data_IF_288761541882
#
_entry.id   IF_288761541882
#
_cell.length_a   1.000
_cell.length_b   1.000
_cell.length_c   1.000
_cell.angle_alpha   90.00
_cell.angle_beta   90.00
_cell.angle_gamma   90.00
#
_symmetry.space_group_name_H-M   'P 1'
#
loop_
_entity.id
_entity.type
_entity.pdbx_description
1 polymer ?
#
# COMPACT_ATOMS: atom_id res chain seq x y z
N UNK A 1 -11.75 10.47 -6.37
CA UNK A 1 -10.33 11.35 -4.97
C UNK A 1 -11.95 12.26 -4.56
N UNK A 2 -12.33 12.61 -5.29
CA UNK A 2 -13.93 13.99 -4.95
C UNK A 2 -14.71 13.06 -3.57
N UNK A 3 -15.09 12.46 -3.74
CA UNK A 3 -15.77 11.73 -3.07
C UNK A 3 -15.93 11.21 -1.46
N UNK A 4 -14.56 10.23 -1.58
CA UNK A 4 -13.91 9.74 -0.12
C UNK A 4 -13.53 11.07 0.52
N UNK A 5 -12.64 12.07 -0.18
CA UNK A 5 -12.75 13.26 0.99
C UNK A 5 -13.62 14.35 1.19
N UNK A 6 -15.02 14.43 0.36
CA UNK A 6 -15.90 14.80 0.48
C UNK A 6 -16.85 14.30 2.02
N UNK A 7 -16.73 13.01 1.86
CA UNK A 7 -17.22 12.02 3.12
C UNK A 7 -16.40 12.48 4.40
N UNK A 8 -15.19 12.79 3.72
CA UNK A 8 -14.25 12.63 5.56
C UNK A 8 -14.53 13.94 5.71
N UNK A 9 -14.94 15.36 4.86
CA UNK A 9 -14.91 16.76 5.11
C UNK A 9 -16.49 16.93 6.24
N UNK A 10 -16.96 15.84 5.62
CA UNK A 10 -18.55 15.97 6.56
C UNK A 10 -18.71 15.44 7.50
N UNK A 11 -18.23 14.02 8.00
CA UNK A 11 -17.81 13.30 8.66
C UNK A 11 -16.94 13.81 9.71
N UNK A 12 -16.30 14.48 9.57
CA UNK A 12 -15.45 14.54 10.90
C UNK A 12 -15.11 16.42 11.23
N UNK A 13 -15.60 17.09 12.42
CA UNK A 13 -15.84 18.56 12.25
C UNK A 13 -14.39 18.89 12.57
N UNK A 14 -13.57 18.54 13.41
CA UNK A 14 -12.04 18.83 13.66
C UNK A 14 -11.17 18.57 12.30
N UNK A 15 -11.28 17.92 11.20
CA UNK A 15 -10.57 17.22 10.17
C UNK A 15 -9.91 18.95 9.81
N UNK A 16 -8.34 18.46 9.71
CA UNK A 16 -7.60 19.21 8.92
C UNK A 16 -6.79 18.95 7.89
N UNK A 17 -6.52 19.58 6.92
CA UNK A 17 -5.57 19.02 5.47
C UNK A 17 -3.96 20.00 5.46
N UNK A 18 -3.50 19.18 4.60
CA UNK A 18 -2.04 19.56 4.47
C UNK A 18 -2.19 20.37 2.89
N UNK A 19 -1.54 21.53 2.67
CA UNK A 19 -1.43 21.97 0.94
C UNK A 19 -1.63 21.14 0.22
N UNK A 20 -1.24 19.58 0.00
CA UNK A 20 -1.62 19.12 -0.85
C UNK A 20 -2.88 18.62 -0.99
N UNK A 21 -3.43 19.03 -0.02
CA UNK A 21 -5.33 18.52 0.23
C UNK A 21 -5.18 17.10 0.82
N UNK A 22 -4.17 16.81 1.51
CA UNK A 22 -4.03 15.31 2.57
C UNK A 22 -4.59 15.35 4.08
N UNK A 23 -5.27 14.85 4.62
CA UNK A 23 -5.60 14.77 5.96
C UNK A 23 -4.56 14.70 6.71
N UNK A 24 -4.76 15.79 7.69
CA UNK A 24 -3.20 15.67 8.26
C UNK A 24 -3.70 15.41 9.71
N UNK A 25 -5.36 15.32 10.39
CA UNK A 25 -5.58 15.01 11.55
C UNK A 25 -7.08 15.09 11.21
N UNK A 26 -7.83 14.20 11.54
CA UNK A 26 -9.34 13.94 12.00
C UNK A 26 -9.86 14.18 12.84
N UNK A 27 -9.02 14.01 14.42
CA UNK A 27 -9.73 14.34 15.63
C UNK A 27 -8.79 15.04 16.39
N UNK A 28 -7.86 14.79 17.12
CA UNK A 28 -6.40 15.08 18.00
C UNK A 28 -5.56 14.27 17.81
N UNK A 29 -4.08 14.60 17.80
CA UNK A 29 -2.84 14.14 17.75
C UNK A 29 -2.92 13.32 19.00
N UNK A 30 -3.18 13.48 20.02
CA UNK A 30 -3.35 12.52 21.28
C UNK A 30 -4.29 11.03 20.76
N UNK A 31 -5.72 11.62 20.41
CA UNK A 31 -6.83 10.37 20.50
C UNK A 31 -6.11 9.74 19.40
N UNK A 32 -5.60 10.42 18.07
CA UNK A 32 -5.34 8.81 17.30
C UNK A 32 -3.97 8.73 17.60
N UNK A 33 -2.80 9.06 18.13
CA UNK A 33 -1.88 8.49 18.32
C UNK A 33 -1.83 7.57 19.95
N UNK A 34 -3.07 7.80 20.66
CA UNK A 34 -3.91 6.58 21.94
C UNK A 34 -3.83 5.24 20.94
N UNK A 35 -4.81 5.80 19.66
CA UNK A 35 -5.47 4.49 19.11
C UNK A 35 -4.57 3.67 18.58
N UNK A 36 -3.62 4.30 17.42
CA UNK A 36 -2.61 3.23 17.26
C UNK A 36 -1.95 3.25 18.06
N UNK A 37 -1.62 3.28 19.41
CA UNK A 37 -0.82 2.31 20.34
C UNK A 37 -1.55 1.53 21.49
N UNK A 38 -2.57 1.92 21.38
CA UNK A 38 -3.65 0.57 22.68
C UNK A 38 -4.58 0.61 22.11
N UNK A 39 -5.05 0.66 20.55
CA UNK A 39 -6.40 0.28 19.90
C UNK A 39 -6.00 0.11 18.29
N UNK A 40 -6.83 0.93 17.76
CA UNK A 40 -6.81 0.47 16.35
C UNK A 40 -7.12 2.07 15.64
N UNK A 41 -5.62 1.93 14.72
CA UNK A 41 -5.34 3.02 13.33
C UNK A 41 -6.18 2.73 12.37
N UNK A 42 -7.54 3.50 11.97
CA UNK A 42 -7.60 3.24 10.19
C UNK A 42 -6.98 4.71 9.46
N UNK A 43 -5.86 4.59 8.76
CA UNK A 43 -5.35 5.23 7.60
C UNK A 43 -5.58 5.13 6.45
N UNK A 44 -6.00 6.09 5.61
CA UNK A 44 -6.58 6.25 4.44
C UNK A 44 -5.52 6.37 3.67
N UNK A 45 -4.99 5.54 2.71
CA UNK A 45 -3.78 4.97 1.51
C UNK A 45 -4.36 5.25 0.49
N UNK A 46 -5.76 5.58 0.25
CA UNK A 46 -6.69 5.60 -1.40
C UNK A 46 -5.91 6.78 -2.52
N UNK A 47 -4.56 7.50 -1.56
CA UNK A 47 -3.93 8.05 -2.48
C UNK A 47 -2.69 7.49 -3.27
N UNK A 48 -2.57 6.47 -2.84
CA UNK A 48 -1.28 5.59 -3.37
C UNK A 48 -1.49 5.89 -4.78
N UNK A 49 -0.15 5.59 -5.45
CA UNK A 49 -0.08 5.25 -7.09
C UNK A 49 -0.50 3.66 -7.08
N UNK A 50 -1.60 4.13 -7.80
CA UNK A 50 -2.12 2.46 -8.27
C UNK A 50 -1.77 2.20 -10.15
N UNK A 51 -0.96 1.60 -10.46
CA UNK A 51 -0.24 1.66 -12.20
C UNK A 51 -1.48 0.00 -12.40
N UNK A 52 -1.94 -0.21 -13.56
CA UNK A 52 -2.65 -1.29 -13.79
C UNK A 52 -1.57 -1.59 -15.28
N UNK A 53 -1.20 -3.10 -15.20
CA UNK A 53 -0.59 -3.39 -16.43
C UNK A 53 -1.07 -4.74 -16.12
N UNK A 54 -1.16 -4.92 -17.99
CA UNK A 54 -2.14 -5.89 -18.82
C UNK A 54 -1.28 -6.12 -19.75
N UNK A 55 -1.79 -7.36 -20.51
CA UNK A 55 -0.87 -7.66 -21.55
C UNK A 55 0.02 -9.45 -21.23
N UNK A 56 0.28 -9.83 -21.87
CA UNK A 56 0.94 -11.43 -22.23
C UNK A 56 2.40 -11.03 -21.59
N UNK A 57 3.16 -10.21 -22.04
CA UNK A 57 4.78 -9.99 -21.74
C UNK A 57 4.88 -9.65 -20.10
N UNK A 58 3.52 -8.90 -19.28
CA UNK A 58 3.90 -7.98 -18.23
C UNK A 58 4.90 -8.94 -17.11
N UNK A 59 4.38 -9.74 -16.71
CA UNK A 59 5.34 -10.48 -16.02
C UNK A 59 7.03 -11.13 -15.60
N UNK A 60 7.25 -11.14 -17.49
CA UNK A 60 8.72 -11.63 -18.11
C UNK A 60 9.34 -9.82 -18.04
N UNK A 61 7.96 -8.98 -18.48
CA UNK A 61 8.66 -7.61 -18.27
C UNK A 61 9.56 -6.75 -16.92
N UNK A 62 8.44 -7.07 -15.72
CA UNK A 62 8.37 -6.50 -14.92
C UNK A 62 9.95 -7.43 -13.88
N UNK A 63 9.34 -9.15 -14.39
CA UNK A 63 10.66 -9.34 -13.95
C UNK A 63 11.92 -8.98 -14.74
N UNK A 64 11.80 -8.49 -15.47
CA UNK A 64 13.50 -7.68 -15.90
C UNK A 64 13.94 -6.17 -15.52
N UNK A 65 12.36 -5.34 -14.74
CA UNK A 65 12.94 -4.03 -14.67
C UNK A 65 12.84 -3.96 -13.58
N UNK A 66 12.17 -5.17 -12.11
CA UNK A 66 11.99 -4.57 -10.98
C UNK A 66 12.64 -5.60 -10.21
N UNK A 67 13.21 -5.12 -8.92
CA UNK A 67 14.46 -5.85 -8.02
C UNK A 67 14.10 -6.96 -7.39
N UNK A 68 13.43 -7.35 -7.28
CA UNK A 68 12.45 -8.59 -6.55
C UNK A 68 11.14 -9.68 -7.45
N UNK A 69 11.97 -11.07 -7.01
CA UNK A 69 11.68 -12.24 -8.26
C UNK A 69 9.78 -12.59 -8.26
N UNK A 70 9.79 -11.97 -9.50
CA UNK A 70 8.08 -11.97 -9.63
C UNK A 70 7.50 -12.95 -10.37
N UNK A 71 8.61 -13.38 -10.91
CA UNK A 71 8.24 -14.86 -11.88
C UNK A 71 7.59 -16.12 -11.69
N UNK A 72 7.42 -16.42 -10.55
CA UNK A 72 5.99 -17.16 -9.70
C UNK A 72 5.09 -16.25 -9.00
N UNK A 73 4.57 -15.21 -9.74
CA UNK A 73 3.39 -14.59 -9.08
C UNK A 73 2.33 -15.37 -9.33
N UNK A 74 1.39 -15.66 -8.50
CA UNK A 74 0.42 -16.36 -8.27
C UNK A 74 -1.29 -15.15 -8.23
N UNK A 75 -2.10 -15.44 -8.95
CA UNK A 75 -2.97 -15.02 -8.76
C UNK A 75 -3.82 -15.15 -7.11
N UNK A 76 -3.89 -13.41 -7.32
CA UNK A 76 -4.40 -12.41 -5.61
C UNK A 76 -3.02 -13.09 -4.68
N UNK A 77 -2.05 -13.01 -4.91
CA UNK A 77 -0.91 -12.77 -4.31
C UNK A 77 -0.34 -11.20 -4.80
N UNK A 78 0.60 -11.26 -3.48
CA UNK A 78 1.79 -9.85 -3.99
C UNK A 78 3.19 -10.21 -3.83
N UNK A 79 4.05 -9.33 -4.15
CA UNK A 79 5.55 -9.30 -3.77
C UNK A 79 5.58 -7.60 -3.45
N UNK A 80 6.64 -7.12 -2.88
CA UNK A 80 7.18 -6.11 -2.13
C UNK A 80 8.03 -6.17 -3.49
N UNK A 81 8.30 -5.28 -4.23
CA UNK A 81 9.49 -4.53 -5.16
C UNK A 81 9.61 -3.42 -5.46
N UNK A 82 10.99 -3.22 -6.11
CA UNK A 82 11.89 -1.71 -5.86
C UNK A 82 12.12 -1.72 -7.63
N UNK A 83 11.67 -0.28 -7.70
CA UNK A 83 12.22 0.58 -8.95
C UNK A 83 13.02 1.42 -9.05
N UNK A 84 14.23 1.21 -9.91
CA UNK A 84 15.54 1.71 -9.09
C UNK A 84 16.07 2.17 -10.30
N UNK A 85 16.97 3.39 -10.88
CA UNK A 85 17.44 4.19 -11.49
C UNK A 85 18.59 2.81 -12.11
N UNK A 86 19.83 3.27 -13.24
CA UNK A 86 20.42 2.46 -13.39
C UNK A 86 21.53 2.66 -12.44
N UNK A 87 22.12 3.65 -11.98
CA UNK A 87 22.80 3.43 -10.43
C UNK A 87 22.06 3.08 -9.05
N UNK A 88 21.32 2.34 -9.52
CA UNK A 88 20.32 1.65 -8.44
C UNK A 88 19.90 2.14 -7.13
N UNK A 89 19.83 3.66 -7.51
CA UNK A 89 18.96 4.87 -6.87
C UNK A 89 17.00 4.11 -6.83
N UNK A 90 16.66 4.80 -5.56
CA UNK A 90 15.44 4.23 -5.42
C UNK A 90 14.49 4.89 -6.61
N UNK A 91 13.68 5.06 -7.11
CA UNK A 91 12.17 5.30 -7.72
C UNK A 91 10.89 5.67 -7.31
N UNK A 92 10.66 4.22 -6.99
CA UNK A 92 9.42 3.78 -5.97
C UNK A 92 10.22 2.21 -5.35
N UNK A 93 9.07 1.89 -4.10
CA UNK A 93 8.51 0.61 -3.84
C UNK A 93 7.38 0.46 -4.08
N UNK A 94 7.06 -0.59 -4.54
CA UNK A 94 5.78 -0.99 -4.87
C UNK A 94 5.13 -2.29 -4.13
N UNK A 95 4.00 -2.65 -3.87
CA UNK A 95 3.26 -3.65 -3.96
C UNK A 95 3.19 -4.31 -5.04
N UNK A 96 3.38 -5.08 -6.20
CA UNK A 96 3.31 -5.96 -7.36
C UNK A 96 2.28 -6.63 -6.52
N UNK A 97 0.93 -6.71 -6.95
CA UNK A 97 -0.67 -7.56 -7.17
C UNK A 97 -0.84 -8.27 -8.11
N UNK A 98 -0.76 -9.66 -8.47
CA UNK A 98 -1.48 -9.97 -9.60
C UNK A 98 -2.96 -10.35 -9.24
N UNK A 99 -3.59 -9.99 -9.62
CA UNK A 99 -5.15 -10.15 -9.55
C UNK A 99 -5.86 -10.06 -10.49
N UNK A 100 -6.37 -11.77 -10.72
CA UNK A 100 -6.90 -12.14 -11.95
C UNK A 100 -6.08 -12.51 -13.01
N UNK A 101 -6.09 -11.83 -14.17
CA UNK A 101 -5.52 -11.77 -15.55
C UNK A 101 -4.63 -10.80 -15.79
N UNK A 102 -4.73 -9.80 -14.95
CA UNK A 102 -4.46 -8.45 -14.41
C UNK A 102 -3.08 -7.90 -13.53
N UNK A 103 -2.15 -7.02 -13.45
CA UNK A 103 -1.27 -6.91 -12.69
C UNK A 103 -1.38 -5.53 -12.03
N UNK A 104 -1.51 -5.28 -10.97
CA UNK A 104 -1.28 -3.89 -10.17
C UNK A 104 -0.38 -3.44 -9.23
N UNK A 105 0.16 -2.15 -9.26
CA UNK A 105 1.35 -1.91 -8.89
C UNK A 105 0.81 -0.32 -7.62
N UNK A 106 0.91 -0.93 -6.12
CA UNK A 106 0.16 -0.57 -5.36
C UNK A 106 1.50 0.62 -4.87
N UNK A 107 2.21 1.73 -5.59
CA UNK A 107 3.18 2.27 -5.42
C UNK A 107 2.91 3.77 -3.67
N UNK A 108 3.85 4.30 -4.06
CA UNK A 108 3.91 5.36 -2.81
C UNK A 108 2.78 6.67 -3.61
N UNK A 109 2.35 7.05 -2.74
CA UNK A 109 1.54 8.72 -2.44
C UNK A 109 2.07 9.81 -3.93
N UNK A 110 1.36 9.98 -4.66
CA UNK A 110 1.53 10.77 -6.20
C UNK A 110 2.94 10.77 -6.69
N UNK A 111 3.29 9.26 -6.46
CA UNK A 111 4.48 9.24 -7.57
C UNK A 111 3.72 8.20 -8.87
N UNK A 112 2.28 8.48 -9.00
CA UNK A 112 1.96 7.45 -10.32
C UNK A 112 2.67 8.41 -11.67
N UNK A 113 2.40 9.28 -11.62
CA UNK A 113 2.71 9.88 -12.87
C UNK A 113 4.58 9.26 -13.53
N UNK A 114 5.38 9.94 -12.00
CA UNK A 114 6.65 9.50 -12.56
C UNK A 114 6.92 7.48 -12.54
N UNK A 115 6.13 6.97 -11.52
CA UNK A 115 6.50 5.16 -12.07
C UNK A 115 5.80 5.08 -13.08
N UNK A 116 4.34 5.72 -13.58
CA UNK A 116 4.11 5.26 -14.82
C UNK A 116 4.80 5.43 -16.43
N UNK A 117 5.93 6.96 -16.15
CA UNK A 117 6.70 7.06 -17.01
C UNK A 117 7.97 6.59 -16.89
N UNK A 118 8.25 6.21 -15.83
CA UNK A 118 9.81 5.22 -15.86
C UNK A 118 9.30 3.81 -16.24
N UNK A 119 8.40 3.33 -15.88
CA UNK A 119 7.99 1.78 -16.43
C UNK A 119 8.10 1.95 -18.59
N UNK A 120 7.07 3.02 -18.55
CA UNK A 120 6.96 3.09 -20.22
C UNK A 120 7.73 3.36 -20.84
N UNK A 121 8.92 3.78 -20.25
CA UNK A 121 10.46 4.30 -21.17
C UNK A 121 11.38 2.83 -21.80
N UNK A 122 10.68 1.57 -20.53
CA UNK A 122 11.45 0.31 -21.27
C UNK A 122 10.20 -0.84 -21.52
N UNK A 123 9.08 -0.35 -22.06
CA UNK A 123 8.39 -0.90 -23.04
C UNK A 123 8.46 -0.68 -24.01
N UNK A 124 9.23 -1.79 -25.10
CA UNK A 124 9.99 -1.37 -26.29
C UNK A 124 8.84 -2.20 -27.73
N UNK A 125 9.02 -3.96 -27.51
CA UNK A 125 7.86 -4.50 -28.30
C UNK A 125 7.21 -5.10 -27.41
N UNK A 126 7.35 -5.36 -26.11
CA UNK A 126 6.61 -6.07 -25.08
C UNK A 126 4.85 -5.58 -25.10
N UNK A 127 4.48 -6.90 -25.16
CA UNK A 127 2.70 -6.52 -24.87
C UNK A 127 2.03 -6.19 -23.75
N UNK A 128 2.44 -4.82 -23.39
CA UNK A 128 2.20 -4.76 -22.20
C UNK A 128 1.30 -3.40 -22.47
N UNK A 129 0.28 -3.31 -21.10
CA UNK A 129 -0.27 -1.82 -21.82
C UNK A 129 -0.22 -1.54 -19.95
N UNK A 130 -0.42 -0.03 -20.23
CA UNK A 130 -0.06 0.86 -18.61
C UNK A 130 -1.52 1.33 -18.86
N UNK A 131 -2.41 1.31 -17.31
CA UNK A 131 -2.98 2.63 -17.35
C UNK A 131 -2.89 3.07 -15.28
N UNK A 132 -2.90 4.14 -15.89
CA UNK A 132 -3.38 4.59 -14.22
C UNK A 132 -4.93 4.61 -13.55
N UNK A 133 -4.96 3.52 -12.62
CA UNK A 133 -5.70 3.82 -11.38
C UNK A 133 -5.84 4.11 -9.93
N UNK A 134 -4.88 5.17 -10.08
CA UNK A 134 -5.09 5.71 -9.07
C UNK A 134 -6.48 6.51 -8.66
N UNK A 135 -6.73 6.55 -7.04
CA UNK A 135 -7.75 7.13 -7.13
C UNK A 135 -9.12 6.21 -7.60
N UNK A 136 -8.98 4.86 -8.00
CA UNK A 136 -10.12 3.95 -8.49
C UNK A 136 -10.63 3.03 -7.11
N UNK A 137 -9.57 3.06 -6.21
CA UNK A 137 -9.85 1.71 -4.83
C UNK A 137 -9.85 3.06 -3.66
N UNK A 138 -10.80 2.45 -2.71
CA UNK A 138 -10.28 2.67 -1.45
C UNK A 138 -9.60 1.63 -1.03
N UNK A 139 -8.56 2.52 -0.34
CA UNK A 139 -7.22 1.78 0.26
C UNK A 139 -7.22 2.06 1.87
N UNK A 140 -7.07 1.57 2.86
CA UNK A 140 -6.87 1.17 4.17
C UNK A 140 -5.79 0.78 4.74
N UNK A 141 -4.91 1.03 5.80
CA UNK A 141 -4.12 0.71 6.89
C UNK A 141 -5.21 0.48 7.79
N UNK A 142 -5.11 -0.82 8.12
CA UNK A 142 -5.83 -1.13 9.91
C UNK A 142 -4.41 -1.39 10.11
N UNK A 143 -4.15 -0.66 11.75
CA UNK A 143 -3.27 -0.40 12.32
C UNK A 143 -3.51 -0.90 13.49
N UNK A 144 -2.24 -1.18 14.79
CA UNK A 144 -2.28 -0.92 16.25
C UNK A 144 -2.20 -2.67 16.51
N UNK A 145 -2.23 -2.40 18.29
CA UNK A 145 -2.31 -3.74 18.58
C UNK A 145 -3.48 -4.80 18.93
N UNK A 146 -4.73 -3.82 18.13
CA UNK A 146 -5.84 -4.59 18.11
C UNK A 146 -6.56 -4.89 16.53
N UNK A 147 -5.92 -4.05 15.80
CA UNK A 147 -6.08 -4.58 14.38
C UNK A 147 -6.58 -6.12 14.15
N UNK A 148 -6.16 -6.81 14.46
CA UNK A 148 -6.56 -8.37 14.17
C UNK A 148 -7.58 -8.49 14.49
N UNK A 149 -7.78 -8.24 15.78
CA UNK A 149 -9.02 -8.37 16.52
C UNK A 149 -10.84 -7.60 16.40
N UNK A 150 -9.97 -6.86 15.79
CA UNK A 150 -10.80 -5.56 15.06
C UNK A 150 -11.72 -6.41 13.83
N UNK A 151 -10.24 -6.34 12.98
CA UNK A 151 -10.89 -7.25 11.89
C UNK A 151 -11.76 -8.67 11.84
N UNK A 152 -11.18 -9.59 13.22
CA UNK A 152 -12.60 -11.19 13.10
C UNK A 152 -13.40 -10.20 13.60
N UNK A 153 -13.78 -9.59 14.61
CA UNK A 153 -14.85 -8.62 14.88
C UNK A 153 -16.01 -8.01 13.03
N UNK A 154 -15.20 -7.91 12.40
CA UNK A 154 -15.70 -7.33 11.12
C UNK A 154 -16.16 -8.60 9.70
N UNK A 155 -15.02 -9.07 9.99
CA UNK A 155 -15.20 -9.92 9.04
C UNK A 155 -15.30 -11.75 9.32
N UNK A 156 -15.10 -11.95 10.75
CA UNK A 156 -15.66 -12.81 11.02
C UNK A 156 -14.03 -14.00 10.93
N UNK A 157 -14.19 -15.22 10.41
CA UNK A 157 -13.13 -16.54 10.55
C UNK A 157 -12.73 -16.08 9.17
N UNK A 158 -12.50 -14.79 8.13
CA UNK A 158 -11.97 -15.26 6.99
C UNK A 158 -10.65 -14.72 7.55
N UNK A 159 -10.35 -13.52 8.53
CA UNK A 159 -9.25 -13.53 9.30
C UNK A 159 -8.20 -14.36 9.84
N UNK A 160 -8.90 -15.90 10.02
CA UNK A 160 -8.03 -17.03 10.37
C UNK A 160 -7.50 -17.58 9.21
N UNK A 161 -7.81 -17.00 8.10
CA UNK A 161 -7.18 -17.26 6.77
C UNK A 161 -6.20 -16.29 6.16
N UNK A 162 -5.83 -15.27 6.62
CA UNK A 162 -4.95 -14.35 6.22
C UNK A 162 -3.79 -15.02 6.52
N UNK A 163 -2.95 -15.06 5.64
CA UNK A 163 -1.36 -15.70 5.14
C UNK A 163 -0.66 -14.29 4.65
N UNK A 164 0.23 -14.70 5.02
CA UNK A 164 1.25 -13.32 4.27
C UNK A 164 1.35 -13.45 2.79
N UNK A 165 1.47 -12.68 2.02
CA UNK A 165 1.17 -12.46 1.13
C UNK A 165 0.36 -12.85 0.09
N UNK A 166 -1.07 -13.04 0.32
CA UNK A 166 -2.31 -13.55 -0.58
C UNK A 166 -3.12 -12.17 0.33
N UNK A 167 -4.03 -11.88 -0.69
CA UNK A 167 -5.21 -11.30 -0.92
C UNK A 167 -6.31 -12.70 -0.89
N UNK A 168 -7.11 -11.82 0.25
CA UNK A 168 -8.15 -12.68 0.55
C UNK A 168 -9.49 -12.23 0.59
N UNK A 169 -10.31 -12.39 -0.09
CA UNK A 169 -11.08 -12.12 -0.55
C UNK A 169 -12.62 -12.13 0.97
N UNK A 170 -13.13 -11.09 1.22
CA UNK A 170 -14.30 -10.80 2.37
C UNK A 170 -15.32 -10.00 2.15
N UNK A 171 -16.47 -10.45 2.72
CA UNK A 171 -17.69 -9.72 2.04
C UNK A 171 -18.18 -9.24 3.79
N UNK A 172 -17.81 -7.53 3.49
CA UNK A 172 -18.14 -6.62 4.62
C UNK A 172 -19.74 -6.14 4.67
N UNK A 173 -20.63 -5.73 5.59
CA UNK A 173 -22.14 -5.89 5.04
C UNK A 173 -22.52 -5.85 3.91
N UNK A 174 -21.95 -7.14 3.43
CA UNK A 174 -22.70 -6.90 1.91
C UNK A 174 -21.52 -6.76 0.83
N UNK A 175 -20.92 -6.14 1.29
CA UNK A 175 -19.94 -5.58 0.20
C UNK A 175 -19.07 -6.14 0.17
N UNK A 176 -17.64 -6.15 -1.64
CA UNK A 176 -17.02 -7.16 -1.19
C UNK A 176 -15.72 -6.19 -1.50
N UNK A 177 -14.78 -6.56 -0.64
CA UNK A 177 -13.33 -6.43 0.09
C UNK A 177 -12.47 -7.19 -0.49
N UNK A 178 -10.95 -6.72 -0.20
CA UNK A 178 -10.26 -7.72 -0.08
C UNK A 178 -9.32 -7.33 0.98
N UNK A 179 -9.05 -8.32 2.29
CA UNK A 179 -7.69 -8.32 2.73
C UNK A 179 -6.59 -8.98 2.54
N UNK A 180 -5.56 -7.59 3.01
CA UNK A 180 -4.07 -8.29 3.04
C UNK A 180 -3.32 -8.27 4.16
N UNK A 181 -2.48 -9.32 4.76
CA UNK A 181 -1.98 -8.91 5.52
C UNK A 181 -0.62 -8.96 5.83
N UNK A 182 0.39 -7.66 5.74
CA UNK A 182 1.48 -7.40 5.57
C UNK A 182 2.20 -7.32 6.80
N UNK A 183 3.98 -7.42 6.92
CA UNK A 183 4.53 -7.27 7.95
C UNK A 183 5.38 -6.05 7.82
N UNK A 184 5.56 -5.05 8.80
CA UNK A 184 6.77 -3.74 8.44
C UNK A 184 7.91 -4.32 9.27
N UNK A 185 9.14 -3.71 8.74
CA UNK A 185 10.20 -3.99 9.09
C UNK A 185 10.61 -3.79 10.32
N UNK A 186 9.51 -3.81 11.58
CA UNK A 186 10.11 -3.48 12.66
C UNK A 186 9.61 -5.41 12.93
N UNK A 187 8.50 -6.08 12.51
CA UNK A 187 8.38 -7.11 12.50
C UNK A 187 6.60 -7.13 12.84
N UNK A 188 6.08 -5.85 12.90
CA UNK A 188 4.79 -5.76 13.74
C UNK A 188 3.90 -5.98 12.08
N UNK A 189 2.29 -6.86 12.37
CA UNK A 189 1.54 -6.99 11.26
C UNK A 189 0.82 -5.83 11.02
N UNK A 190 0.28 -4.97 9.96
CA UNK A 190 -0.34 -4.00 9.35
C UNK A 190 -1.38 -4.89 8.36
N UNK A 191 -2.29 -4.07 8.44
CA UNK A 191 -3.25 -4.81 7.34
C UNK A 191 -3.70 -4.02 6.41
N UNK A 192 -4.03 -4.73 5.07
CA UNK A 192 -4.90 -3.38 3.69
C UNK A 192 -6.00 -3.89 4.06
N UNK A 193 -7.26 -3.21 3.74
CA UNK A 193 -8.45 -3.50 3.53
C UNK A 193 -8.69 -2.47 1.67
N UNK A 194 -8.65 -2.93 1.15
CA UNK A 194 -9.24 -2.37 -0.69
C UNK A 194 -10.02 -2.86 -1.18
N UNK A 195 -11.00 -1.79 -1.04
CA UNK A 195 -12.44 -1.99 -2.24
C UNK A 195 -12.59 -1.34 -3.18
N UNK A 196 -13.22 -1.31 -4.27
CA UNK A 196 -13.66 -0.43 -5.00
C UNK A 196 -14.09 0.81 -4.95
N UNK A 197 -13.77 2.11 -5.04
CA UNK A 197 -14.06 3.39 -4.82
C UNK A 197 -15.39 3.47 -4.40
N UNK A 198 -15.96 3.00 -5.37
CA UNK A 198 -17.84 3.64 -5.87
C UNK A 198 -18.36 2.82 -3.85
N UNK A 199 -18.07 1.63 -3.44
CA UNK A 199 -17.86 1.19 -2.04
C UNK A 199 -18.06 1.64 -0.95
N UNK A 200 -16.98 2.92 -0.76
CA UNK A 200 -16.37 3.53 -0.06
C UNK A 200 -16.91 4.15 0.88
N UNK A 201 -18.04 4.91 0.89
CA UNK A 201 -18.93 5.69 2.07
C UNK A 201 -19.20 4.19 2.59
N UNK A 202 -20.06 3.33 2.42
CA UNK A 202 -20.52 2.04 3.05
C UNK A 202 -19.92 1.66 3.98
N UNK A 203 -18.44 1.30 3.08
CA UNK A 203 -17.24 0.46 4.07
C UNK A 203 -17.09 1.44 5.60
N UNK A 204 -16.65 2.91 5.16
CA UNK A 204 -16.27 3.73 5.96
C UNK A 204 -17.46 3.72 7.12
N UNK A 205 -18.29 4.08 6.80
CA UNK A 205 -19.57 4.37 7.63
C UNK A 205 -19.93 2.41 8.72
N UNK A 206 -19.58 1.52 8.14
CA UNK A 206 -19.66 0.07 8.41
C UNK A 206 -18.60 0.18 9.76
N UNK A 207 -17.05 -0.02 9.11
CA UNK A 207 -16.16 0.32 9.88
C UNK A 207 -16.01 1.28 11.28
N UNK A 208 -16.33 2.59 10.90
CA UNK A 208 -16.43 3.44 11.57
C UNK A 208 -17.85 2.95 13.09
N UNK A 209 -19.03 2.73 12.50
CA UNK A 209 -19.96 2.20 13.35
C UNK A 209 -19.71 1.45 14.84
N UNK A 210 -18.67 0.56 14.00
CA UNK A 210 -18.00 -0.56 14.97
C UNK A 210 -17.07 -0.10 15.99
N UNK A 211 -16.72 0.81 16.28
CA UNK A 211 -15.47 0.91 17.61
C UNK A 211 -15.32 0.85 19.01
N UNK A 212 -16.94 0.36 18.94
CA UNK A 212 -16.52 -0.50 20.68
C UNK A 212 -15.87 -1.37 20.91
N UNK A 213 -15.18 -0.97 21.82
CA UNK A 213 -14.10 -2.07 22.75
C UNK A 213 -12.91 -1.88 22.15
N UNK A 214 -12.33 -1.54 20.72
CA UNK A 214 -11.44 -1.33 20.09
C UNK A 214 -10.48 0.35 20.34
N UNK A 215 -11.17 1.47 20.91
CA UNK A 215 -10.49 2.77 21.01
C UNK A 215 -9.89 2.76 19.22
N UNK A 216 -11.50 2.62 18.79
CA UNK A 216 -11.07 2.83 16.89
C UNK A 216 -11.02 4.26 17.05
N UNK A 217 -10.33 4.66 15.72
CA UNK A 217 -9.56 6.20 15.58
C UNK A 217 -9.36 6.18 13.73
N UNK A 218 -9.76 6.91 13.18
CA UNK A 218 -9.62 7.48 11.78
C UNK A 218 -8.18 8.19 12.29
N UNK A 219 -7.07 7.97 11.26
CA UNK A 219 -5.75 8.55 11.81
C UNK A 219 -5.24 9.42 10.43
N UNK A 220 -4.51 10.69 10.96
CA UNK A 220 -4.20 11.80 9.47
C UNK A 220 -2.94 11.43 9.52
N UNK A 221 -2.05 12.26 8.54
CA UNK A 221 -0.61 11.99 8.38
C UNK A 221 0.03 12.41 9.70
N UNK A 222 -0.11 13.64 10.46
CA UNK A 222 0.40 13.65 11.62
C UNK A 222 0.69 12.63 12.26
N UNK A 223 -0.30 11.66 12.83
CA UNK A 223 0.07 10.68 13.39
C UNK A 223 0.49 9.21 12.74
N UNK A 224 0.21 9.30 11.57
CA UNK A 224 0.59 7.76 10.67
C UNK A 224 2.44 7.96 10.44
N UNK A 225 2.57 9.28 10.33
CA UNK A 225 4.12 9.68 10.71
C UNK A 225 4.91 9.17 11.85
N UNK A 226 4.48 8.84 12.86
CA UNK A 226 5.03 8.43 14.14
C UNK A 226 5.14 7.22 14.10
N UNK A 227 3.49 6.40 13.53
CA UNK A 227 3.50 5.07 13.83
C UNK A 227 4.54 4.33 12.52
N UNK A 228 4.63 4.65 11.04
CA UNK A 228 5.53 4.59 10.46
C UNK A 228 7.38 4.60 10.63
N UNK A 229 7.57 5.21 11.40
CA UNK A 229 8.77 5.51 11.89
C UNK A 229 8.74 4.62 12.90
N UNK A 230 8.28 4.69 13.73
CA UNK A 230 8.56 3.53 15.21
C UNK A 230 8.26 1.96 13.97
N UNK A 231 7.04 1.39 13.17
CA UNK A 231 7.17 0.38 12.55
C UNK A 231 8.03 0.40 11.61
N UNK A 232 9.61 1.14 11.14
CA UNK A 232 10.37 0.78 9.96
C UNK A 232 9.26 1.01 8.53
N UNK A 233 8.24 1.61 8.79
CA UNK A 233 7.66 1.46 7.23
C UNK A 233 8.05 2.87 6.14
N UNK A 234 8.69 2.64 4.96
CA UNK A 234 9.49 3.60 4.75
C UNK A 234 8.34 4.15 3.86
N UNK A 235 8.76 5.72 3.74
CA UNK A 235 8.00 6.72 2.85
C UNK A 235 8.62 7.63 1.97
N UNK A 236 7.61 7.30 0.40
CA UNK A 236 8.43 8.44 -0.81
C UNK A 236 9.00 9.96 -0.07
N UNK A 237 9.72 10.22 -0.42
CA UNK A 237 10.54 11.60 -0.27
C UNK A 237 11.39 11.60 1.41
N UNK A 238 11.00 10.93 2.04
CA UNK A 238 12.05 10.17 3.05
C UNK A 238 13.31 9.03 2.68
N UNK A 239 12.70 8.01 3.28
CA UNK A 239 13.72 6.85 2.88
C UNK A 239 13.67 6.52 1.75
N UNK A 240 12.90 6.83 0.78
CA UNK A 240 12.31 6.40 -0.75
C UNK A 240 12.67 7.60 -1.44
N UNK A 241 13.82 7.64 -1.94
CA UNK A 241 14.11 8.74 -3.33
C UNK A 241 15.62 8.45 -4.19
N UNK A 242 15.42 9.44 -4.64
CA UNK A 242 16.66 8.77 -5.45
C UNK A 242 18.22 9.56 -4.72
N UNK A 243 18.28 9.30 -3.79
CA UNK A 243 19.12 9.85 -2.61
C UNK A 243 19.73 8.66 -2.22
N UNK A 244 19.05 7.52 -1.65
CA UNK A 244 19.27 6.50 -1.07
C UNK A 244 19.25 5.08 -2.55
N UNK A 245 19.58 4.20 -2.13
CA UNK A 245 19.45 2.50 -2.36
C UNK A 245 19.40 1.70 -1.52
N UNK A 246 19.08 0.63 -1.92
CA UNK A 246 18.22 -0.51 -1.31
C UNK A 246 19.09 -1.23 -0.01
N UNK A 247 20.25 -0.87 -0.35
CA UNK A 247 20.82 -1.01 1.20
C UNK A 247 21.50 -0.34 1.94
N UNK A 248 21.30 1.19 1.53
CA UNK A 248 21.30 2.38 2.71
C UNK A 248 19.29 2.20 3.36
N UNK A 249 18.69 1.68 3.02
CA UNK A 249 17.02 1.57 2.69
C UNK A 249 17.15 0.40 3.63
N UNK A 250 17.77 -0.69 3.63
CA UNK A 250 17.08 -1.86 4.64
C UNK A 250 16.17 -1.96 3.87
N UNK A 251 16.29 -2.13 2.35
CA UNK A 251 14.96 -2.84 1.43
C UNK A 251 15.78 -3.82 0.50
N UNK A 252 16.95 -5.09 1.23
CA UNK A 252 16.88 -6.09 0.47
C UNK A 252 16.98 -7.60 0.58
N UNK A 253 15.59 -7.65 1.42
CA UNK A 253 14.48 -8.26 1.42
C UNK A 253 13.24 -8.42 0.42
N UNK A 254 13.17 -7.29 -0.44
CA UNK A 254 12.93 -6.94 -1.37
C UNK A 254 14.08 -6.97 -2.91
N UNK A 255 14.90 -7.39 -2.72
CA UNK A 255 15.90 -7.78 -3.46
C UNK A 255 16.36 -8.76 -3.99
N UNK A 256 15.80 -9.94 -5.18
CA UNK A 256 16.57 -10.61 -5.44
C UNK A 256 17.93 -10.77 -5.97
N UNK A 257 18.55 -11.55 -5.19
CA UNK A 257 20.19 -11.72 -6.41
C UNK A 257 20.60 -12.73 -7.16
N UNK A 258 19.24 -13.46 -7.69
CA UNK A 258 19.43 -14.84 -7.81
C UNK A 258 18.23 -14.89 -8.91
N UNK A 259 17.29 -13.89 -9.46
CA UNK A 259 16.62 -14.00 -10.05
C UNK A 259 17.13 -13.54 -12.11
N UNK A 260 18.27 -13.21 -12.14
CA UNK A 260 19.19 -11.99 -13.41
C UNK A 260 18.75 -11.14 -13.04
N UNK A 261 19.25 -10.29 -14.08
CA UNK A 261 19.25 -8.80 -14.45
C UNK A 261 18.32 -8.18 -14.51
N UNK A 262 18.35 -7.17 -13.93
CA UNK A 262 17.58 -5.71 -13.52
C UNK A 262 18.05 -4.88 -13.53
N UNK A 263 17.08 -3.33 -14.05
CA UNK A 263 17.86 -2.39 -13.83
C UNK A 263 18.29 -1.97 -12.54
N UNK A 264 19.61 -1.09 -12.65
CA UNK A 264 20.56 -1.16 -11.08
C UNK A 264 21.21 -2.34 -10.28
N UNK A 265 21.05 -3.07 -11.08
CA UNK A 265 21.34 -4.68 -10.82
C UNK A 265 23.02 -4.59 -10.50
N UNK A 266 24.08 -4.04 -10.97
CA UNK A 266 25.07 -4.30 -11.09
C UNK A 266 25.76 -3.27 -9.94
N UNK A 267 25.48 -2.16 -9.86
CA UNK A 267 25.88 -1.72 -8.85
C UNK A 267 25.26 -1.81 -7.39
N UNK A 268 23.71 -3.02 -7.21
CA UNK A 268 23.34 -3.19 -5.84
C UNK A 268 23.91 -4.61 -5.89
N UNK A 269 24.23 -5.07 -6.76
CA UNK A 269 24.96 -6.38 -6.25
C UNK A 269 26.48 -6.20 -5.75
N UNK A 270 27.05 -5.16 -5.91
CA UNK A 270 28.47 -4.94 -5.93
C UNK A 270 28.86 -4.13 -4.53
N UNK A 271 27.95 -3.70 -3.32
CA UNK A 271 27.94 -2.94 -2.28
C UNK A 271 27.55 -4.07 -1.30
#
# INVERSE_FOLDING_TARGET
MDSVKSYFKNKFENITFSEDGTVKIYSTVDQENNSVQYGVGIYNRSESAVIKLSGKDVLNFLQRITTNDVSKLEPFHYVSTLFTNEKGRLIDRTALIKFEDNYFLVGSKFNDAVLARWIDRYIITEDVKIENYTNKFLILDIIGPQAESYLTLICGKDVDELTDNKLHKVFIEGTPAHLLKKKALSGESLYWLVSEIENSEILLDYLLSHKSVFDLEMIGEDSFDRYRVINKVLKFGKEISDNYNPHEANLLDDVSFKKGCYIGQEVIARL
#
